data_IF_082829634223
#
_entry.id   IF_082829634223
#
_cell.length_a   1.000
_cell.length_b   1.000
_cell.length_c   1.000
_cell.angle_alpha   90.00
_cell.angle_beta   90.00
_cell.angle_gamma   90.00
#
_symmetry.space_group_name_H-M   'P 1'
#
loop_
_entity.id
_entity.type
_entity.pdbx_description
1 polymer ?
#
# COMPACT_ATOMS: atom_id res chain seq x y z
N UNK A 1 -14.69 -1.41 8.58
CA UNK A 1 -15.79 -0.97 8.01
C UNK A 1 -15.75 0.93 8.30
N UNK A 2 -14.73 1.52 8.09
CA UNK A 2 -14.62 2.56 8.31
C UNK A 2 -15.65 3.68 8.20
N UNK A 3 -16.49 3.59 7.59
CA UNK A 3 -17.74 4.28 7.01
C UNK A 3 -18.81 4.20 8.18
N UNK A 4 -19.30 3.07 8.51
CA UNK A 4 -20.11 2.65 9.26
C UNK A 4 -19.47 2.51 11.18
N UNK A 5 -18.01 2.63 11.15
CA UNK A 5 -17.73 2.69 12.69
C UNK A 5 -17.57 4.28 12.84
N UNK A 6 -17.19 4.78 11.86
CA UNK A 6 -17.37 6.37 11.92
C UNK A 6 -19.16 6.92 12.66
N UNK A 7 -19.83 6.21 11.68
CA UNK A 7 -21.32 6.97 11.61
C UNK A 7 -21.72 6.59 13.42
N UNK A 8 -21.29 5.32 13.94
CA UNK A 8 -21.79 4.80 15.11
C UNK A 8 -20.96 5.39 15.90
N UNK A 9 -19.45 6.27 16.15
CA UNK A 9 -18.93 6.42 16.76
C UNK A 9 -18.56 8.25 16.58
N UNK A 10 -19.67 8.66 16.87
CA UNK A 10 -19.78 9.97 16.99
C UNK A 10 -19.58 10.37 18.66
N UNK A 11 -18.50 9.29 19.05
CA UNK A 11 -18.09 9.58 20.92
C UNK A 11 -17.80 10.96 20.44
N UNK A 12 -17.77 11.53 21.63
CA UNK A 12 -17.42 13.11 22.13
C UNK A 12 -15.83 12.88 21.97
N UNK A 13 -15.13 12.00 21.18
CA UNK A 13 -13.65 12.50 20.68
C UNK A 13 -13.42 12.56 19.57
N UNK A 14 -13.95 12.27 18.72
CA UNK A 14 -14.21 12.74 17.49
C UNK A 14 -13.99 14.17 17.07
N UNK A 15 -12.93 14.55 16.18
CA UNK A 15 -12.48 16.10 16.12
C UNK A 15 -13.77 16.23 14.96
N UNK A 16 -13.75 18.01 14.95
CA UNK A 16 -15.39 18.60 15.17
C UNK A 16 -15.44 18.44 13.42
N UNK A 17 -14.10 18.12 12.92
CA UNK A 17 -14.23 17.74 11.41
C UNK A 17 -12.95 16.72 10.95
N UNK A 18 -13.45 15.71 11.06
CA UNK A 18 -11.92 14.67 10.65
C UNK A 18 -11.68 14.99 9.25
N UNK A 19 -10.22 14.93 9.15
CA UNK A 19 -10.20 14.78 7.64
C UNK A 19 -9.97 12.91 7.36
N UNK A 20 -10.88 12.36 5.80
CA UNK A 20 -10.82 11.40 5.37
C UNK A 20 -10.36 11.46 4.24
N UNK A 21 -9.27 10.32 3.79
CA UNK A 21 -8.64 10.52 2.87
C UNK A 21 -8.93 9.08 2.17
N UNK A 22 -9.49 8.66 0.81
CA UNK A 22 -9.63 7.77 0.02
C UNK A 22 -8.86 7.87 -0.75
N UNK A 23 -8.55 6.46 -1.41
CA UNK A 23 -7.49 6.32 -2.43
C UNK A 23 -7.73 5.56 -3.32
N UNK A 24 -7.97 5.58 -4.35
CA UNK A 24 -8.35 4.56 -5.26
C UNK A 24 -7.91 4.65 -6.61
N UNK A 25 -6.87 4.33 -7.59
CA UNK A 25 -6.19 5.12 -8.79
C UNK A 25 -7.30 5.28 -9.99
N UNK A 26 -8.66 3.74 -10.14
CA UNK A 26 -9.41 3.80 -11.26
C UNK A 26 -10.73 4.75 -10.81
N UNK A 27 -10.59 4.81 -8.77
CA UNK A 27 -12.05 5.51 -8.46
C UNK A 27 -13.32 5.19 -8.69
N UNK A 28 -12.88 4.03 -9.33
CA UNK A 28 -14.40 2.97 -9.81
C UNK A 28 -14.99 2.31 -8.90
N UNK A 29 -14.13 2.37 -7.72
CA UNK A 29 -14.73 1.16 -6.58
C UNK A 29 -15.92 1.29 -5.82
N UNK A 30 -16.92 1.58 -6.02
CA UNK A 30 -18.27 1.48 -5.74
C UNK A 30 -18.53 2.19 -4.02
N UNK A 31 -17.94 0.93 -3.33
CA UNK A 31 -17.84 1.03 -1.56
C UNK A 31 -17.02 2.03 -1.38
N UNK A 32 -15.61 2.39 -2.03
CA UNK A 32 -14.91 3.51 -1.35
C UNK A 32 -16.01 4.78 -1.43
N UNK A 33 -16.88 5.32 -3.12
CA UNK A 33 -17.27 5.98 -3.12
C UNK A 33 -18.76 6.12 -1.81
N UNK A 34 -19.34 4.97 -2.05
CA UNK A 34 -20.33 4.67 -0.55
C UNK A 34 -19.48 5.42 0.40
N UNK A 35 -18.21 4.55 0.98
CA UNK A 35 -18.09 5.37 2.41
C UNK A 35 -17.44 6.99 2.66
N UNK A 36 -17.02 6.97 1.19
CA UNK A 36 -16.53 8.79 1.17
C UNK A 36 -17.90 9.13 1.30
N UNK A 37 -19.03 8.89 0.64
CA UNK A 37 -20.39 9.57 1.07
C UNK A 37 -20.91 9.59 2.57
N UNK A 38 -20.96 8.57 3.03
CA UNK A 38 -21.05 8.05 4.48
C UNK A 38 -20.21 9.50 5.50
N UNK A 39 -19.00 9.39 5.37
CA UNK A 39 -18.41 9.76 6.36
C UNK A 39 -18.42 11.59 5.99
N UNK A 40 -18.76 11.84 4.57
CA UNK A 40 -18.78 13.33 4.51
C UNK A 40 -19.98 14.14 4.93
N UNK A 41 -21.35 12.97 4.39
CA UNK A 41 -22.67 13.26 5.55
C UNK A 41 -22.56 13.00 6.94
N UNK A 42 -21.52 12.89 7.56
CA UNK A 42 -21.45 12.64 8.85
C UNK A 42 -20.29 13.82 9.78
N UNK A 43 -20.13 14.83 8.40
CA UNK A 43 -19.15 16.17 8.85
C UNK A 43 -17.62 16.05 8.46
N UNK A 44 -17.33 14.90 8.06
CA UNK A 44 -15.85 14.90 7.67
C UNK A 44 -15.60 15.39 6.69
N UNK A 45 -14.90 16.38 6.51
CA UNK A 45 -14.10 17.03 5.08
C UNK A 45 -13.26 15.45 4.73
N UNK A 46 -13.54 15.68 3.31
CA UNK A 46 -13.04 14.12 2.58
C UNK A 46 -12.18 15.00 1.12
N UNK A 47 -10.92 14.07 0.96
CA UNK A 47 -10.13 14.10 -0.17
C UNK A 47 -9.91 12.68 -0.39
N UNK A 48 -10.56 12.91 -2.03
CA UNK A 48 -9.79 11.67 -2.46
C UNK A 48 -8.87 11.94 -3.33
N UNK A 49 -8.27 10.49 -3.40
CA UNK A 49 -6.75 10.48 -4.51
C UNK A 49 -7.07 9.50 -5.28
N UNK A 50 -7.23 9.64 -6.88
CA UNK A 50 -7.49 9.03 -7.53
C UNK A 50 -6.57 9.89 -9.51
N UNK A 51 -6.84 9.04 -10.09
CA UNK A 51 -6.64 9.49 -11.60
C UNK A 51 -7.54 9.72 -12.36
N UNK A 52 -8.77 9.38 -12.29
CA UNK A 52 -9.81 9.97 -12.84
C UNK A 52 -11.01 10.79 -11.65
N UNK A 53 -10.99 11.86 -12.72
CA UNK A 53 -11.70 12.94 -11.70
C UNK A 53 -13.57 12.55 -11.51
N UNK A 54 -13.70 12.03 -12.86
CA UNK A 54 -15.35 11.85 -13.11
C UNK A 54 -15.32 10.22 -12.29
N UNK A 55 -14.68 9.74 -12.06
CA UNK A 55 -14.68 8.52 -11.50
C UNK A 55 -15.69 8.69 -10.16
N UNK A 56 -16.79 7.91 -9.64
CA UNK A 56 -17.52 7.60 -8.39
C UNK A 56 -16.32 8.04 -6.93
N UNK A 57 -15.45 7.88 -7.15
CA UNK A 57 -14.76 8.60 -5.84
C UNK A 57 -14.22 10.14 -6.23
N UNK A 58 -14.33 10.22 -7.56
CA UNK A 58 -14.35 11.65 -7.96
C UNK A 58 -15.10 12.72 -7.07
N UNK A 59 -16.46 11.95 -7.81
CA UNK A 59 -17.82 12.78 -7.65
C UNK A 59 -18.45 12.60 -6.49
N UNK A 60 -17.60 11.91 -5.46
CA UNK A 60 -18.25 11.65 -4.01
C UNK A 60 -17.53 12.38 -3.31
N UNK A 61 -16.48 12.65 -3.23
CA UNK A 61 -15.15 13.23 -2.33
C UNK A 61 -15.60 14.85 -2.80
N UNK A 62 -15.31 15.72 -1.46
CA UNK A 62 -15.27 17.38 -1.47
C UNK A 62 -14.01 17.75 -2.12
N UNK A 63 -12.96 17.08 -2.06
CA UNK A 63 -11.85 17.79 -2.68
C UNK A 63 -10.60 16.22 -3.31
N UNK A 64 -9.97 17.23 -4.69
CA UNK A 64 -9.40 15.40 -5.22
C UNK A 64 -7.95 16.39 -5.38
N UNK A 65 -6.91 15.00 -4.91
CA UNK A 65 -5.78 15.04 -5.23
C UNK A 65 -6.05 14.16 -6.77
N UNK A 66 -5.63 14.63 -7.54
CA UNK A 66 -5.69 14.11 -9.37
C UNK A 66 -4.12 13.16 -9.38
N UNK A 67 -4.11 11.94 -9.48
CA UNK A 67 -2.91 11.31 -9.76
C UNK A 67 -2.41 11.36 -10.85
N UNK A 68 -1.33 12.09 -11.61
CA UNK A 68 -1.17 12.22 -13.39
C UNK A 68 -0.39 10.77 -13.89
N UNK A 69 -0.60 10.06 -13.85
CA UNK A 69 0.04 8.92 -14.15
C UNK A 69 0.25 8.37 -15.91
N UNK A 70 1.41 8.58 -16.52
CA UNK A 70 1.86 8.30 -17.73
C UNK A 70 1.14 6.81 -18.54
N UNK A 71 0.17 7.12 -19.63
CA UNK A 71 0.16 5.41 -20.38
C UNK A 71 1.12 4.67 -20.53
N UNK A 72 0.85 3.41 -20.43
CA UNK A 72 1.58 2.91 -20.31
C UNK A 72 1.00 1.33 -20.77
N UNK A 73 1.54 0.29 -21.32
CA UNK A 73 1.42 -0.95 -21.47
C UNK A 73 0.04 -1.34 -20.03
N UNK A 74 -0.74 -2.48 -20.38
CA UNK A 74 -1.86 -3.06 -19.48
C UNK A 74 -0.66 -3.81 -18.58
N UNK A 75 -0.21 -3.64 -17.31
CA UNK A 75 0.05 -4.88 -16.55
C UNK A 75 -0.50 -4.37 -15.14
N UNK A 76 -0.21 -5.82 -14.17
CA UNK A 76 -0.59 -5.72 -12.70
C UNK A 76 -0.11 -4.44 -11.97
N UNK A 77 -1.18 -3.88 -11.46
CA UNK A 77 -0.99 -2.65 -10.62
C UNK A 77 0.21 -1.96 -9.93
N UNK A 78 1.29 -2.33 -10.27
CA UNK A 78 2.38 -1.68 -9.54
C UNK A 78 2.53 -0.20 -9.49
N UNK A 79 2.88 0.29 -11.05
CA UNK A 79 2.96 1.79 -11.22
C UNK A 79 2.28 2.60 -9.76
N UNK A 80 0.99 2.56 -10.29
CA UNK A 80 -0.57 3.18 -9.78
C UNK A 80 -0.25 3.43 -8.50
N UNK A 81 0.51 1.57 -7.88
CA UNK A 81 0.56 1.85 -6.29
C UNK A 81 1.45 2.65 -5.81
N UNK A 82 2.81 2.91 -6.51
CA UNK A 82 3.77 3.29 -6.30
C UNK A 82 3.50 4.56 -6.07
N UNK A 83 2.60 5.40 -6.75
CA UNK A 83 2.15 6.53 -7.50
C UNK A 83 1.19 6.95 -6.15
N UNK A 84 0.09 6.42 -6.05
CA UNK A 84 -0.38 6.39 -4.70
C UNK A 84 -0.22 6.57 -3.29
N UNK A 85 1.56 5.77 -2.83
CA UNK A 85 1.82 5.53 -1.85
C UNK A 85 3.11 6.89 -2.14
N UNK A 86 3.44 7.59 -2.86
CA UNK A 86 3.97 8.61 -3.16
C UNK A 86 3.20 9.97 -2.70
N UNK A 87 1.96 9.95 -3.31
CA UNK A 87 1.03 11.01 -3.19
C UNK A 87 0.66 11.41 -1.83
N UNK A 88 0.35 10.11 -1.01
CA UNK A 88 0.38 9.97 0.17
C UNK A 88 1.45 10.37 1.31
N UNK A 89 2.47 10.26 0.62
CA UNK A 89 3.65 10.43 1.40
C UNK A 89 3.84 11.73 1.02
N UNK A 90 3.99 13.05 0.01
CA UNK A 90 3.83 14.06 -0.39
C UNK A 90 3.11 14.69 0.64
N UNK A 91 1.88 14.29 0.70
CA UNK A 91 0.35 15.10 1.59
C UNK A 91 0.80 14.74 2.73
N UNK A 92 1.18 13.97 3.21
CA UNK A 92 1.99 13.71 4.76
C UNK A 92 2.86 15.10 5.05
N UNK A 93 3.80 15.27 4.54
CA UNK A 93 5.15 16.14 4.19
C UNK A 93 4.36 17.46 4.56
N UNK A 94 3.51 17.56 3.10
CA UNK A 94 2.96 18.99 3.34
C UNK A 94 2.22 19.27 4.42
N UNK A 95 1.14 18.29 5.17
CA UNK A 95 0.17 18.19 6.17
C UNK A 95 0.82 19.08 7.18
N UNK A 96 2.46 17.89 7.77
CA UNK A 96 3.27 18.27 8.99
C UNK A 96 3.72 19.78 8.63
N UNK A 97 4.06 20.41 7.49
CA UNK A 97 4.97 21.93 7.13
C UNK A 97 3.59 22.69 7.73
N UNK A 98 2.81 22.64 7.07
CA UNK A 98 1.49 23.61 7.35
C UNK A 98 1.43 23.63 9.22
N UNK A 99 1.19 22.42 9.64
CA UNK A 99 0.68 22.46 10.77
C UNK A 99 1.84 22.74 11.73
N UNK A 100 3.04 23.00 11.56
CA UNK A 100 4.36 23.42 11.75
C UNK A 100 5.35 22.77 12.44
N UNK A 101 4.57 21.30 12.16
CA UNK A 101 5.74 19.88 13.34
C UNK A 101 6.98 19.81 12.48
N UNK A 102 7.50 20.77 11.52
CA UNK A 102 8.83 21.34 11.03
C UNK A 102 9.08 22.19 10.04
N UNK A 103 10.17 22.51 9.45
CA UNK A 103 10.38 23.75 8.76
C UNK A 103 10.17 23.59 7.10
N UNK A 104 10.24 24.83 6.41
CA UNK A 104 10.01 24.13 5.22
C UNK A 104 11.58 24.08 4.49
N UNK A 105 12.77 23.74 5.12
CA UNK A 105 13.81 23.45 4.73
C UNK A 105 14.04 22.03 5.42
N UNK A 106 13.45 21.50 6.11
CA UNK A 106 12.95 20.15 6.51
C UNK A 106 12.04 19.34 5.88
N UNK A 107 10.51 20.06 5.22
CA UNK A 107 9.99 19.54 4.82
C UNK A 107 10.69 19.66 3.30
N UNK A 108 11.76 20.40 2.11
CA UNK A 108 12.39 20.29 1.49
C UNK A 108 13.08 18.87 0.93
N UNK A 109 13.86 18.68 1.86
CA UNK A 109 14.90 17.55 2.42
C UNK A 109 14.31 16.14 2.40
N UNK A 110 13.13 16.26 2.97
CA UNK A 110 12.04 14.78 2.81
C UNK A 110 11.54 14.74 1.44
N UNK A 111 11.19 16.01 0.51
CA UNK A 111 11.01 15.68 -0.61
C UNK A 111 12.00 15.29 -1.37
N UNK A 112 13.28 15.51 -1.60
CA UNK A 112 14.64 15.47 -2.20
C UNK A 112 15.03 13.62 -1.88
N UNK A 113 14.88 13.44 -0.38
CA UNK A 113 14.80 12.10 0.02
C UNK A 113 13.87 11.32 -1.28
N UNK A 114 12.79 11.57 -1.35
CA UNK A 114 11.85 10.59 -2.06
C UNK A 114 12.00 10.60 -3.34
N UNK A 115 13.21 11.78 -3.85
CA UNK A 115 13.62 12.00 -5.33
C UNK A 115 14.92 11.01 -5.04
N UNK A 116 15.78 11.20 -4.24
CA UNK A 116 16.84 10.33 -4.50
C UNK A 116 16.66 8.58 -4.08
N UNK A 117 15.51 8.44 -3.51
CA UNK A 117 14.89 6.93 -3.38
C UNK A 117 14.91 6.81 -5.01
N UNK A 118 13.74 7.47 -5.42
CA UNK A 118 13.39 7.14 -7.07
C UNK A 118 14.54 6.61 -8.05
N UNK A 119 15.81 7.95 -7.76
CA UNK A 119 17.22 7.83 -8.52
C UNK A 119 17.82 6.32 -7.98
N UNK A 120 17.94 5.88 -7.12
CA UNK A 120 18.48 4.76 -6.50
C UNK A 120 18.09 3.77 -7.21
N UNK A 121 16.62 3.25 -7.00
CA UNK A 121 15.87 2.05 -7.55
C UNK A 121 16.25 2.17 -8.75
N UNK A 122 15.79 3.27 -9.71
CA UNK A 122 16.61 3.09 -11.20
C UNK A 122 17.75 2.98 -11.33
N UNK A 123 18.36 2.87 -10.76
CA UNK A 123 19.97 2.51 -10.83
C UNK A 123 19.99 0.98 -10.50
N UNK A 124 19.40 0.44 -8.95
CA UNK A 124 19.15 -0.86 -8.88
C UNK A 124 18.42 -1.93 -9.72
N UNK A 125 17.40 -1.12 -10.69
CA UNK A 125 16.65 -2.14 -11.29
C UNK A 125 17.41 -3.29 -12.13
N UNK A 126 18.17 -3.10 -12.97
CA UNK A 126 18.89 -4.46 -13.93
C UNK A 126 18.89 -5.44 -12.65
N UNK A 127 20.02 -5.09 -12.03
CA UNK A 127 20.86 -6.19 -10.95
C UNK A 127 19.09 -6.91 -10.12
N UNK A 128 18.15 -5.99 -9.62
CA UNK A 128 16.87 -6.83 -9.15
C UNK A 128 15.97 -7.73 -9.92
N UNK A 129 15.84 -7.25 -11.20
CA UNK A 129 15.13 -7.86 -12.32
C UNK A 129 15.97 -9.34 -12.77
N UNK A 130 17.16 -9.56 -12.46
CA UNK A 130 17.96 -10.30 -12.94
C UNK A 130 17.71 -11.46 -11.75
N UNK A 131 17.77 -11.06 -10.51
CA UNK A 131 17.56 -12.20 -9.06
C UNK A 131 15.86 -12.45 -8.93
N UNK A 132 14.90 -12.02 -9.44
CA UNK A 132 13.41 -11.75 -9.69
C UNK A 132 13.21 -12.91 -10.75
N UNK A 133 14.22 -12.98 -11.70
CA UNK A 133 14.12 -14.04 -13.07
C UNK A 133 14.59 -15.46 -12.48
N UNK A 134 15.74 -14.88 -11.40
CA UNK A 134 15.78 -16.05 -11.08
C UNK A 134 15.71 -16.69 -10.12
N UNK A 135 14.74 -16.06 -9.39
CA UNK A 135 13.34 -16.61 -8.45
C UNK A 135 12.77 -17.27 -9.17
N UNK A 136 11.76 -16.52 -9.99
CA UNK A 136 10.74 -16.84 -10.91
C UNK A 136 10.97 -18.31 -11.43
N UNK A 137 12.42 -18.54 -12.43
CA UNK A 137 13.04 -19.81 -12.60
C UNK A 137 12.56 -20.83 -11.73
N UNK A 138 12.85 -20.63 -10.50
CA UNK A 138 12.70 -21.88 -9.52
C UNK A 138 11.44 -21.92 -8.83
N UNK A 139 10.93 -21.12 -8.95
CA UNK A 139 9.41 -21.25 -8.24
C UNK A 139 8.29 -21.02 -9.49
N UNK A 140 8.35 -21.36 -10.70
CA UNK A 140 7.07 -21.63 -11.86
C UNK A 140 6.51 -22.39 -11.95
N UNK A 141 7.09 -23.81 -11.27
CA UNK A 141 6.27 -24.94 -10.97
C UNK A 141 5.65 -25.53 -9.22
N UNK A 142 5.63 -24.11 -8.73
CA UNK A 142 5.37 -23.93 -7.29
C UNK A 142 3.80 -23.91 -7.53
N UNK A 143 3.15 -24.79 -6.27
CA UNK A 143 1.70 -24.88 -6.48
C UNK A 143 1.01 -23.61 -5.65
N UNK A 144 1.27 -23.16 -5.04
CA UNK A 144 1.07 -21.79 -4.24
C UNK A 144 2.20 -21.08 -3.74
N UNK A 145 1.96 -19.47 -3.08
CA UNK A 145 2.97 -18.59 -2.58
C UNK A 145 2.31 -17.97 -1.61
N UNK A 146 3.60 -17.92 -0.73
CA UNK A 146 3.83 -17.40 0.96
C UNK A 146 4.31 -16.14 1.18
N UNK A 147 3.63 -14.89 1.30
CA UNK A 147 4.38 -13.96 1.37
C UNK A 147 4.12 -13.42 3.26
N UNK A 148 4.95 -13.17 3.28
CA UNK A 148 5.34 -13.21 5.16
C UNK A 148 6.00 -11.88 5.38
N UNK A 149 5.78 -11.04 6.21
CA UNK A 149 5.83 -9.50 6.87
C UNK A 149 5.41 -9.02 8.22
N UNK A 150 6.02 -8.15 8.94
CA UNK A 150 5.50 -7.91 10.32
C UNK A 150 5.62 -6.00 10.27
N UNK A 151 4.79 -5.76 10.68
CA UNK A 151 4.68 -3.76 10.65
C UNK A 151 4.31 -3.67 9.06
N UNK A 152 5.60 -2.65 8.73
CA UNK A 152 4.81 -2.28 7.20
C UNK A 152 5.45 -3.21 5.86
N UNK A 153 6.36 -4.14 6.72
CA UNK A 153 6.59 -5.35 5.72
C UNK A 153 5.21 -6.18 5.44
N UNK A 154 4.25 -6.07 6.22
CA UNK A 154 3.08 -6.93 6.11
C UNK A 154 2.35 -6.61 5.15
N UNK A 155 2.12 -5.12 4.59
CA UNK A 155 1.76 -4.47 3.58
C UNK A 155 2.61 -4.89 2.01
N UNK A 156 3.87 -4.91 2.64
CA UNK A 156 4.26 -5.69 1.17
C UNK A 156 3.82 -6.74 1.01
N UNK A 157 3.86 -7.69 2.02
CA UNK A 157 3.45 -9.17 1.83
C UNK A 157 1.92 -9.19 0.98
N UNK A 158 1.02 -8.39 2.01
CA UNK A 158 -0.29 -8.01 1.10
C UNK A 158 -0.17 -7.66 -0.47
N UNK A 159 0.63 -7.11 -0.49
CA UNK A 159 1.06 -6.54 -2.18
C UNK A 159 1.74 -7.69 -2.87
N UNK A 160 2.41 -8.14 -2.50
CA UNK A 160 3.44 -9.28 -3.06
C UNK A 160 1.95 -10.87 -3.67
N UNK A 161 1.08 -10.84 -2.35
CA UNK A 161 -0.13 -11.96 -3.04
C UNK A 161 -1.24 -11.61 -3.95
N UNK A 162 -1.35 -10.42 -4.18
CA UNK A 162 -1.79 -9.08 -5.05
C UNK A 162 -1.74 -9.17 -6.17
N UNK A 163 -0.50 -9.18 -6.49
CA UNK A 163 0.56 -9.26 -7.61
C UNK A 163 0.72 -10.56 -8.25
N UNK A 164 0.38 -11.90 -7.32
CA UNK A 164 0.80 -13.33 -8.07
C UNK A 164 -0.32 -13.55 -8.47
N UNK A 165 -1.72 -13.24 -7.57
CA UNK A 165 -3.14 -13.03 -8.41
C UNK A 165 -3.40 -12.62 -9.79
N UNK A 166 -2.97 -11.38 -9.77
CA UNK A 166 -3.51 -10.55 -10.86
C UNK A 166 -2.16 -10.59 -11.65
N UNK A 167 -0.99 -11.55 -11.68
CA UNK A 167 -0.03 -11.53 -13.23
C UNK A 167 -0.27 -13.13 -13.32
N UNK A 168 -0.54 -13.99 -12.46
CA UNK A 168 -0.34 -15.17 -13.30
C UNK A 168 -1.95 -15.96 -12.77
N UNK A 169 -2.87 -15.43 -11.84
CA UNK A 169 -3.85 -16.14 -11.22
C UNK A 169 -3.75 -17.73 -10.28
N UNK A 170 -2.23 -17.54 -9.72
CA UNK A 170 -2.06 -18.69 -9.01
C UNK A 170 -2.78 -18.90 -7.22
N UNK A 171 -2.73 -19.08 -6.83
CA UNK A 171 -3.05 -19.27 -5.03
C UNK A 171 -2.18 -18.47 -4.44
N UNK A 172 -2.20 -17.40 -3.76
CA UNK A 172 -1.09 -17.06 -2.82
C UNK A 172 -2.07 -16.36 -1.44
N UNK A 173 -0.80 -16.31 -0.48
CA UNK A 173 -1.43 -15.84 0.59
C UNK A 173 -0.67 -14.79 1.74
N UNK A 174 -0.91 -13.79 1.95
CA UNK A 174 -0.19 -13.16 3.24
C UNK A 174 -0.80 -13.27 4.32
N UNK A 175 0.99 -13.17 5.45
CA UNK A 175 0.65 -12.83 6.90
C UNK A 175 1.92 -12.83 7.74
N UNK A 176 1.34 -12.48 9.17
CA UNK A 176 1.98 -11.81 9.43
C UNK A 176 3.34 -13.48 10.43
N UNK A 177 4.14 -12.68 9.99
CA UNK A 177 5.22 -13.46 10.66
C UNK A 177 5.18 -14.67 11.77
N UNK A 178 4.66 -13.82 12.72
CA UNK A 178 4.98 -14.77 14.05
C UNK A 178 3.22 -15.82 13.65
N UNK A 179 2.22 -15.31 13.00
CA UNK A 179 1.03 -16.44 12.43
C UNK A 179 1.83 -17.08 11.43
N UNK A 180 2.72 -16.61 10.77
CA UNK A 180 3.42 -18.07 9.73
C UNK A 180 4.40 -18.91 10.39
N UNK A 181 4.93 -18.50 11.63
CA UNK A 181 5.74 -19.54 12.39
C UNK A 181 4.41 -20.36 13.09
N UNK A 182 3.62 -19.88 13.88
CA UNK A 182 2.80 -20.74 14.24
C UNK A 182 1.68 -21.99 13.07
N UNK A 183 1.25 -21.22 11.98
CA UNK A 183 0.42 -22.26 10.94
C UNK A 183 1.41 -23.22 10.20
N UNK A 184 2.31 -22.85 9.17
CA UNK A 184 2.86 -23.14 8.44
C UNK A 184 3.83 -24.49 8.99
N UNK A 185 4.25 -24.26 10.54
CA UNK A 185 4.62 -25.35 11.08
C UNK A 185 3.94 -26.79 10.35
N UNK A 186 3.09 -26.88 9.72
CA UNK A 186 1.65 -27.67 10.13
C UNK A 186 1.77 -27.73 8.45
N UNK A 187 1.99 -26.89 7.31
CA UNK A 187 2.15 -27.24 6.12
C UNK A 187 2.70 -28.79 5.46
N UNK A 188 1.84 -29.77 4.78
CA UNK A 188 2.15 -30.37 4.33
C UNK A 188 2.62 -30.70 3.11
N UNK A 189 4.09 -30.67 2.63
CA UNK A 189 4.85 -30.44 1.24
C UNK A 189 5.27 -29.10 0.93
N UNK A 190 6.21 -28.21 2.17
CA UNK A 190 6.58 -27.21 2.34
C UNK A 190 7.60 -26.90 0.52
N UNK A 191 7.90 -27.78 0.21
CA UNK A 191 8.89 -28.01 -1.18
C UNK A 191 8.27 -27.22 -2.26
N UNK A 192 6.52 -27.28 -2.33
CA UNK A 192 5.99 -27.02 -3.10
C UNK A 192 4.96 -25.76 -3.13
N UNK A 193 5.73 -24.69 -2.26
CA UNK A 193 5.20 -23.21 -1.77
C UNK A 193 6.15 -22.72 -2.29
N UNK A 194 6.31 -21.21 -2.76
CA UNK A 194 7.14 -20.03 -2.84
C UNK A 194 7.56 -19.35 -2.00
N UNK A 195 8.12 -19.71 -0.67
CA UNK A 195 7.64 -18.70 0.19
C UNK A 195 8.92 -17.20 0.58
N UNK A 196 8.21 -16.23 0.60
CA UNK A 196 8.93 -14.78 0.51
C UNK A 196 8.96 -13.98 1.69
N UNK A 197 9.85 -13.66 2.53
CA UNK A 197 9.60 -13.53 3.58
C UNK A 197 10.04 -11.93 3.81
N UNK A 198 9.71 -10.90 4.09
CA UNK A 198 9.72 -9.27 4.22
C UNK A 198 10.47 -9.26 5.50
N UNK A 199 11.65 -8.25 5.58
CA UNK A 199 12.37 -8.14 6.51
C UNK A 199 12.96 -6.63 6.11
N UNK A 200 13.07 -5.61 7.15
CA UNK A 200 13.92 -4.51 7.22
C UNK A 200 14.26 -3.85 8.34
N UNK A 201 16.03 -3.62 8.09
CA UNK A 201 17.00 -3.40 9.52
C UNK A 201 16.20 -2.49 10.65
N UNK A 202 14.66 -1.32 10.39
CA UNK A 202 14.66 -1.15 11.05
C UNK A 202 13.57 -1.09 11.73
N UNK A 203 13.20 -2.56 11.30
CA UNK A 203 12.05 -3.36 11.55
C UNK A 203 12.11 -3.42 13.43
N UNK A 204 11.41 -2.85 14.53
CA UNK A 204 11.84 -3.41 15.73
C UNK A 204 11.17 -5.10 15.60
N UNK A 205 10.32 -5.98 14.98
CA UNK A 205 10.34 -7.25 14.90
C UNK A 205 10.79 -8.01 13.76
N UNK A 206 12.49 -7.67 13.93
CA UNK A 206 13.08 -8.16 13.10
C UNK A 206 13.73 -9.19 13.62
N UNK A 207 13.90 -9.75 14.63
CA UNK A 207 14.41 -10.59 15.37
C UNK A 207 13.12 -11.95 15.50
N UNK A 208 12.10 -11.92 15.06
CA UNK A 208 11.05 -12.51 15.02
C UNK A 208 11.08 -13.03 12.96
N UNK A 209 11.58 -11.50 12.55
CA UNK A 209 11.24 -12.42 11.37
C UNK A 209 12.25 -12.62 10.92
N UNK A 210 13.60 -12.72 11.08
CA UNK A 210 14.70 -13.21 11.53
C UNK A 210 14.79 -15.41 11.49
N UNK A 211 13.51 -15.16 12.31
CA UNK A 211 13.66 -16.56 13.09
C UNK A 211 12.74 -17.29 12.07
N UNK A 212 11.85 -16.82 11.46
CA UNK A 212 10.77 -17.48 10.45
C UNK A 212 11.66 -17.80 9.35
#
# INVERSE_FOLDING_TARGET
DLARDYEKKNLGYAPQSPLVIAVSNSGQVARVGEAVRRCRKAGAFTLGITGHEESVLGQSAERILKLDIPKFESAPGTRSYMVCVMALYLLAIRIGEVRGRYTMDVASARRKEIKALADALETALPAMDDTAFAVAQQWKDMDCYDFAGSGFEYACAFFGQAKVFEAIGRPAMYINTEEWLHLNFFVNHPEKIGTMIWAAEDNKADSRTLET
#
